data_IF_492251810421
#
_entry.id   IF_492251810421
#
_cell.length_a   1.000
_cell.length_b   1.000
_cell.length_c   1.000
_cell.angle_alpha   90.00
_cell.angle_beta   90.00
_cell.angle_gamma   90.00
#
_symmetry.space_group_name_H-M   'P 1'
#
loop_
_entity.id
_entity.type
_entity.pdbx_description
1 polymer ?
#
# COMPACT_ATOMS: atom_id res chain seq x y z
N UNK A 1 3.32 19.56 12.26
CA UNK A 1 2.02 20.53 11.61
C UNK A 1 2.47 21.82 12.10
N UNK A 2 1.78 22.64 11.34
CA UNK A 2 1.42 24.37 10.97
C UNK A 2 0.00 24.69 11.58
N UNK A 3 0.37 25.19 13.05
CA UNK A 3 -0.81 25.30 13.95
C UNK A 3 -2.34 26.10 13.73
N UNK A 4 -1.95 27.04 12.80
CA UNK A 4 -3.09 27.73 11.87
C UNK A 4 -3.14 28.13 10.95
N UNK A 5 -4.26 28.48 9.95
CA UNK A 5 -3.45 28.54 8.95
C UNK A 5 -2.77 30.38 8.91
N UNK A 6 -3.69 30.77 9.59
CA UNK A 6 -2.93 32.06 9.66
C UNK A 6 -0.93 32.49 10.23
N UNK A 7 -0.60 31.44 10.82
CA UNK A 7 0.72 30.92 11.13
C UNK A 7 1.11 30.55 9.33
N UNK A 8 0.53 29.85 8.42
CA UNK A 8 0.69 29.71 7.72
C UNK A 8 1.10 30.86 6.43
N UNK A 9 -0.08 31.44 6.33
CA UNK A 9 -0.41 32.63 5.55
C UNK A 9 1.00 34.02 6.10
N UNK A 10 0.96 33.86 8.11
CA UNK A 10 1.89 34.65 7.92
C UNK A 10 3.71 34.40 7.69
N UNK A 11 3.87 33.18 7.46
CA UNK A 11 5.19 32.74 6.96
C UNK A 11 5.07 33.01 5.61
N UNK A 12 4.21 33.77 4.92
CA UNK A 12 4.58 34.21 3.46
C UNK A 12 4.34 33.31 2.56
N UNK A 13 5.03 31.81 2.24
CA UNK A 13 4.44 31.02 1.80
C UNK A 13 4.80 29.77 2.68
N UNK A 14 3.53 28.56 1.85
CA UNK A 14 3.35 27.10 2.17
C UNK A 14 4.81 26.55 1.24
N UNK A 15 5.69 27.40 1.33
CA UNK A 15 6.57 25.97 1.30
C UNK A 15 7.36 24.82 2.02
N UNK A 16 7.32 24.19 0.49
CA UNK A 16 7.83 22.81 1.47
C UNK A 16 8.54 22.62 2.77
N UNK A 17 9.77 23.60 2.48
CA UNK A 17 10.91 24.00 3.30
C UNK A 17 10.57 24.40 4.85
N UNK A 18 9.45 25.41 4.83
CA UNK A 18 9.04 25.62 6.26
C UNK A 18 8.06 24.72 6.60
N UNK A 19 6.89 23.86 5.80
CA UNK A 19 6.62 22.51 6.50
C UNK A 19 7.71 21.80 7.03
N UNK A 20 8.84 21.53 6.66
CA UNK A 20 9.91 20.58 7.25
C UNK A 20 10.67 20.90 8.84
N UNK A 21 10.20 22.21 8.45
CA UNK A 21 11.12 22.60 9.94
C UNK A 21 10.41 22.91 11.19
N UNK A 22 8.66 22.89 10.94
CA UNK A 22 7.72 22.86 12.29
C UNK A 22 7.82 21.54 13.01
N UNK A 23 7.57 21.57 14.17
CA UNK A 23 6.81 20.67 14.81
C UNK A 23 5.94 19.98 14.22
N UNK A 24 5.57 18.75 14.89
CA UNK A 24 4.50 17.50 14.36
C UNK A 24 4.18 16.87 15.65
N UNK A 25 2.66 16.55 15.33
CA UNK A 25 1.78 16.52 16.58
C UNK A 25 1.54 15.39 16.18
N UNK A 26 0.64 13.96 17.18
CA UNK A 26 -0.44 13.18 16.70
C UNK A 26 -1.70 13.81 16.54
N UNK A 27 -2.74 13.29 15.67
CA UNK A 27 -4.09 13.95 14.92
C UNK A 27 -4.92 12.43 14.43
N UNK A 28 -6.37 12.03 14.71
CA UNK A 28 -6.59 10.73 14.42
C UNK A 28 -7.51 11.65 13.33
N UNK A 29 -8.00 11.03 12.04
CA UNK A 29 -8.53 11.44 10.92
C UNK A 29 -9.20 10.59 10.29
N UNK A 30 -10.70 10.42 10.60
CA UNK A 30 -11.82 9.59 10.32
C UNK A 30 -12.24 9.72 8.84
N UNK A 31 -12.65 8.63 7.45
CA UNK A 31 -13.62 8.72 6.76
C UNK A 31 -14.38 8.44 6.83
N UNK A 32 -15.73 9.02 7.00
CA UNK A 32 -17.07 9.21 7.14
C UNK A 32 -17.77 8.55 5.89
N UNK A 33 -17.32 8.57 4.86
CA UNK A 33 -17.92 8.66 3.80
C UNK A 33 -16.96 8.30 2.50
N UNK A 34 -17.64 7.83 1.66
CA UNK A 34 -16.68 7.76 0.57
C UNK A 34 -15.49 8.79 -0.60
N UNK A 35 -16.18 10.10 -0.22
CA UNK A 35 -15.54 11.43 -1.14
C UNK A 35 -14.84 11.21 0.92
N UNK A 36 -14.73 10.93 1.86
CA UNK A 36 -13.59 10.97 2.75
C UNK A 36 -12.38 10.45 2.81
N UNK A 37 -12.95 8.73 2.20
CA UNK A 37 -12.10 8.03 2.10
C UNK A 37 -10.67 8.87 0.99
N UNK A 38 -11.52 9.55 -0.15
CA UNK A 38 -10.98 10.08 -1.30
C UNK A 38 -9.91 10.86 -0.66
N UNK A 39 -10.74 11.49 0.15
CA UNK A 39 -9.62 12.70 0.67
C UNK A 39 -8.31 12.20 1.55
N UNK A 40 -9.36 11.34 2.35
CA UNK A 40 -7.77 10.77 2.95
C UNK A 40 -6.88 10.22 2.15
N UNK A 41 -6.65 9.43 1.04
CA UNK A 41 -5.78 9.25 0.15
C UNK A 41 -5.07 10.28 -0.43
N UNK A 42 -5.50 11.18 -0.54
CA UNK A 42 -5.12 12.71 -0.89
C UNK A 42 -4.08 13.37 -0.08
N UNK A 43 -4.46 12.70 1.40
CA UNK A 43 -3.55 13.60 2.43
C UNK A 43 -2.88 12.81 2.58
N UNK A 44 -2.73 11.59 2.49
CA UNK A 44 -1.71 10.58 2.39
C UNK A 44 -0.72 10.77 1.37
N UNK A 45 -1.11 10.53 0.21
CA UNK A 45 -0.26 10.92 -0.84
C UNK A 45 0.52 12.33 -1.09
N UNK A 46 0.16 13.32 -0.46
CA UNK A 46 0.67 15.07 -0.51
C UNK A 46 1.51 14.47 0.46
N UNK A 47 1.12 14.04 1.88
CA UNK A 47 2.36 13.70 2.77
C UNK A 47 3.79 13.11 2.81
N UNK A 48 3.58 12.25 1.58
CA UNK A 48 4.58 11.32 1.05
C UNK A 48 5.09 11.81 0.03
N UNK A 49 4.63 12.24 -0.61
CA UNK A 49 5.48 13.14 -2.12
C UNK A 49 5.74 14.54 -2.05
N UNK A 50 5.01 15.94 -1.62
CA UNK A 50 5.33 16.35 -1.41
C UNK A 50 5.74 17.43 0.17
N UNK A 51 5.08 16.15 1.25
CA UNK A 51 5.23 17.45 2.66
C UNK A 51 6.52 16.17 3.22
N UNK A 52 7.25 14.82 2.91
CA UNK A 52 7.84 14.19 3.65
C UNK A 52 9.34 14.80 3.95
N UNK A 53 8.96 14.70 5.52
CA UNK A 53 10.64 15.10 5.72
C UNK A 53 10.99 13.66 7.58
N UNK A 54 11.74 12.62 7.33
CA UNK A 54 11.56 12.02 7.95
C UNK A 54 11.21 10.94 8.09
N UNK A 55 9.77 11.70 8.64
CA UNK A 55 7.88 10.88 8.27
C UNK A 55 7.05 11.78 7.50
N UNK A 56 6.34 10.84 6.72
CA UNK A 56 5.19 11.90 6.39
C UNK A 56 4.53 12.81 6.72
N UNK A 57 3.81 14.03 6.50
CA UNK A 57 3.47 15.19 7.13
C UNK A 57 2.12 15.86 6.64
N UNK A 58 1.32 16.14 7.18
CA UNK A 58 0.06 16.79 6.43
C UNK A 58 -0.30 17.94 7.35
N UNK A 59 0.38 19.02 6.47
CA UNK A 59 -0.03 20.70 7.07
C UNK A 59 -2.08 20.74 7.34
N UNK A 60 -2.10 21.46 8.11
CA UNK A 60 -3.22 21.75 8.92
C UNK A 60 -4.19 22.52 7.65
N UNK A 61 -3.20 23.25 6.90
CA UNK A 61 -4.13 24.10 5.41
C UNK A 61 -4.37 22.94 4.26
N UNK A 62 -3.92 21.22 4.48
CA UNK A 62 -3.99 20.90 3.24
C UNK A 62 -5.32 19.98 3.89
N UNK A 63 -5.24 19.66 4.86
CA UNK A 63 -5.94 19.19 6.04
C UNK A 63 -7.60 19.66 5.94
N UNK A 64 -7.64 21.39 5.61
CA UNK A 64 -8.75 21.98 5.62
C UNK A 64 -9.47 21.59 3.99
N UNK A 65 -8.45 22.12 3.45
CA UNK A 65 -8.68 21.88 1.70
C UNK A 65 -9.64 20.54 1.29
N UNK A 66 -9.47 19.53 2.09
CA UNK A 66 -9.74 18.21 2.14
C UNK A 66 -10.97 17.54 3.12
N UNK A 67 -11.03 18.64 4.27
CA UNK A 67 -11.60 18.25 5.69
C UNK A 67 -13.16 17.56 5.47
N UNK A 68 -13.77 17.34 3.49
CA UNK A 68 -14.86 16.85 3.09
C UNK A 68 -15.14 15.39 3.52
N UNK A 69 -15.38 14.95 4.09
CA UNK A 69 -15.95 13.59 4.67
C UNK A 69 -15.38 13.42 5.97
N UNK A 70 -14.59 13.68 6.21
CA UNK A 70 -13.71 13.65 7.39
C UNK A 70 -13.82 14.32 8.94
N UNK A 71 -13.80 13.48 9.80
CA UNK A 71 -13.82 13.85 10.97
C UNK A 71 -12.31 13.78 12.02
N UNK A 72 -11.86 14.93 12.48
CA UNK A 72 -10.47 15.04 13.07
C UNK A 72 -10.53 14.53 15.33
N UNK A 73 -9.76 13.88 15.13
CA UNK A 73 -9.35 14.03 16.53
C UNK A 73 -8.13 14.74 17.45
N UNK A 74 -8.11 14.91 18.69
CA UNK A 74 -7.52 15.44 19.06
C UNK A 74 -6.09 14.63 19.24
N UNK A 75 -6.28 13.15 19.21
CA UNK A 75 -5.27 12.03 19.62
C UNK A 75 -4.92 12.16 21.07
N UNK A 76 -3.96 11.09 21.35
CA UNK A 76 -3.49 11.26 22.27
C UNK A 76 -2.31 12.31 23.13
N UNK A 77 -1.52 11.70 24.20
CA UNK A 77 -0.21 12.70 24.39
C UNK A 77 0.99 13.29 23.70
N UNK A 78 0.51 13.13 22.54
CA UNK A 78 1.35 13.11 21.57
C UNK A 78 0.68 14.40 20.73
N UNK A 79 -0.24 14.42 20.67
CA UNK A 79 -1.47 15.58 20.09
C UNK A 79 -1.29 16.71 20.78
N UNK A 80 -1.37 18.16 19.75
CA UNK A 80 -1.79 19.10 19.62
C UNK A 80 -1.99 19.72 20.88
N UNK A 81 -3.49 19.42 21.28
CA UNK A 81 -4.14 20.44 22.25
C UNK A 81 -3.50 19.40 23.35
N UNK A 82 -3.19 18.12 23.56
CA UNK A 82 -2.36 17.70 25.12
C UNK A 82 -1.18 18.37 25.30
N UNK A 83 -0.35 18.64 24.33
CA UNK A 83 0.88 19.17 24.45
C UNK A 83 0.68 20.41 24.64
N UNK A 84 -0.41 21.35 24.66
CA UNK A 84 -0.23 22.80 24.62
C UNK A 84 -1.02 23.00 26.28
N UNK A 85 -1.69 22.02 26.51
CA UNK A 85 -2.48 21.50 28.05
C UNK A 85 -1.11 21.30 28.24
N UNK A 86 -0.46 20.40 29.12
CA UNK A 86 1.00 20.12 29.65
C UNK A 86 1.97 21.05 29.85
N UNK A 87 1.90 22.19 28.43
CA UNK A 87 3.06 23.29 28.61
C UNK A 87 2.36 24.64 29.01
N UNK A 88 1.09 24.24 29.76
CA UNK A 88 0.66 25.48 30.28
C UNK A 88 0.04 27.21 28.94
N UNK A 89 0.11 26.51 27.74
CA UNK A 89 -0.60 27.11 26.73
C UNK A 89 -1.30 28.31 27.21
N UNK A 90 -1.64 29.55 26.57
CA UNK A 90 -2.40 30.76 26.70
C UNK A 90 -3.70 29.72 26.67
N UNK A 91 -4.83 30.08 27.44
CA UNK A 91 -6.21 29.71 26.65
C UNK A 91 -6.69 29.67 25.72
N UNK A 92 -6.97 31.12 24.93
CA UNK A 92 -7.02 31.72 23.46
C UNK A 92 -6.13 30.67 22.27
N UNK A 93 -4.71 30.08 22.52
CA UNK A 93 -4.19 29.09 21.90
C UNK A 93 -5.03 27.60 22.10
N UNK A 94 -5.71 27.34 23.15
CA UNK A 94 -6.35 26.37 23.88
C UNK A 94 -7.43 26.06 23.23
N UNK A 95 -8.20 27.26 23.36
CA UNK A 95 -9.59 27.52 22.70
C UNK A 95 -9.35 27.48 20.39
N UNK A 96 -8.42 27.81 20.64
CA UNK A 96 -8.20 27.66 18.67
C UNK A 96 -7.96 25.95 18.25
N UNK A 97 -7.39 25.60 19.27
CA UNK A 97 -7.00 23.76 18.56
C UNK A 97 -8.50 23.40 19.19
N UNK A 98 -9.25 23.41 20.24
CA UNK A 98 -10.34 22.59 20.60
C UNK A 98 -11.15 23.09 19.86
N UNK A 99 -11.59 24.12 18.58
CA UNK A 99 -12.14 24.48 17.27
C UNK A 99 -11.74 23.99 16.28
N UNK A 100 -10.60 23.44 16.78
CA UNK A 100 -10.10 22.77 15.14
C UNK A 100 -10.88 21.08 14.42
N UNK A 101 -10.75 20.71 16.09
CA UNK A 101 -11.25 19.39 16.21
C UNK A 101 -12.70 19.45 16.24
N UNK A 102 -12.75 17.83 15.53
CA UNK A 102 -14.60 17.86 15.84
C UNK A 102 -14.87 16.81 16.75
N UNK A 103 -13.75 16.25 17.50
CA UNK A 103 -13.78 15.53 19.21
C UNK A 103 -12.84 15.65 19.27
N UNK A 104 -12.55 15.37 20.69
CA UNK A 104 -11.50 15.56 21.63
C UNK A 104 -11.58 14.21 22.37
N UNK A 105 -10.07 13.57 22.89
CA UNK A 105 -9.43 12.61 23.04
C UNK A 105 -8.82 12.69 24.61
N UNK A 106 -8.99 11.32 25.28
CA UNK A 106 -8.42 10.75 26.83
C UNK A 106 -8.42 9.68 26.73
N UNK A 107 -6.86 9.05 27.19
CA UNK A 107 -6.49 7.93 27.71
C UNK A 107 -6.24 7.61 28.76
N UNK A 108 -6.63 6.08 29.37
CA UNK A 108 -6.29 5.52 30.53
C UNK A 108 -4.94 6.28 31.52
N UNK A 109 -4.54 6.16 32.32
CA UNK A 109 -3.60 6.74 32.96
C UNK A 109 -1.95 6.40 32.90
N UNK A 110 -2.28 5.25 32.74
CA UNK A 110 -1.20 4.32 32.34
C UNK A 110 -0.67 4.59 31.05
N UNK A 111 -1.47 4.89 29.93
CA UNK A 111 -0.71 4.97 28.67
C UNK A 111 0.04 6.59 28.91
N UNK A 112 0.23 7.11 30.40
CA UNK A 112 0.91 8.73 29.85
C UNK A 112 1.87 8.40 31.31
N UNK A 113 1.67 7.59 32.24
CA UNK A 113 2.47 6.97 32.83
C UNK A 113 3.99 7.69 33.06
N UNK A 114 4.61 7.06 31.77
CA UNK A 114 6.05 7.64 31.74
C UNK A 114 6.00 9.34 31.61
N UNK A 115 5.40 10.10 31.30
CA UNK A 115 4.98 12.01 31.70
C UNK A 115 6.05 11.84 33.21
N UNK A 116 5.24 11.17 34.53
CA UNK A 116 5.56 11.01 35.66
C UNK A 116 7.01 10.63 36.04
N UNK A 117 7.76 9.51 35.01
CA UNK A 117 8.93 9.54 35.25
C UNK A 117 9.35 10.34 34.53
N UNK A 118 9.38 11.49 33.94
CA UNK A 118 10.32 11.92 32.76
C UNK A 118 10.25 13.11 34.27
N UNK A 119 11.48 13.69 34.19
CA UNK A 119 12.43 14.03 34.67
C UNK A 119 12.16 16.06 34.43
N UNK A 120 12.15 16.28 33.02
CA UNK A 120 11.38 17.11 32.11
C UNK A 120 10.15 17.15 32.04
N UNK A 121 9.73 16.67 32.56
CA UNK A 121 7.69 16.96 32.76
C UNK A 121 7.20 17.58 33.35
N UNK A 122 6.90 18.31 33.23
CA UNK A 122 6.02 19.07 34.56
C UNK A 122 4.95 18.29 35.20
N UNK A 123 4.61 17.01 34.99
CA UNK A 123 3.69 15.81 35.66
C UNK A 123 4.55 15.51 36.83
N UNK A 124 4.11 15.48 37.94
CA UNK A 124 4.72 14.86 39.18
C UNK A 124 3.58 14.03 39.27
N UNK A 125 2.95 13.76 39.04
CA UNK A 125 1.73 12.68 39.67
C UNK A 125 0.80 12.13 39.06
N UNK A 126 0.25 10.73 39.35
CA UNK A 126 -1.18 10.23 38.38
C UNK A 126 -2.07 11.75 38.79
N UNK A 127 -2.15 12.16 39.99
CA UNK A 127 -3.06 13.43 40.03
C UNK A 127 -2.86 14.87 38.63
N UNK A 128 -1.97 15.13 38.27
CA UNK A 128 -1.85 15.96 37.39
C UNK A 128 -2.21 15.45 36.24
N UNK A 129 -2.38 14.30 35.70
CA UNK A 129 -2.96 13.10 34.71
C UNK A 129 -4.51 13.55 34.32
N UNK A 130 -4.84 13.39 35.88
CA UNK A 130 -5.89 13.06 35.61
C UNK A 130 -6.43 14.62 35.33
N UNK A 131 -6.00 15.55 36.40
CA UNK A 131 -6.00 17.06 36.08
C UNK A 131 -6.53 17.46 34.17
N UNK A 132 -5.38 16.79 33.79
CA UNK A 132 -5.75 16.97 32.45
C UNK A 132 -6.61 16.50 31.54
N UNK A 133 -6.81 15.30 32.01
CA UNK A 133 -8.23 14.44 31.16
C UNK A 133 -9.52 15.40 31.96
N UNK A 134 -9.48 15.76 32.91
CA UNK A 134 -10.44 16.39 33.61
C UNK A 134 -10.62 17.79 32.56
N UNK A 135 -8.98 18.34 32.45
CA UNK A 135 -9.32 19.83 31.71
C UNK A 135 -10.12 19.97 30.19
N UNK A 136 -9.29 18.46 29.36
CA UNK A 136 -9.91 17.95 28.26
C UNK A 136 -11.25 17.82 28.30
N UNK A 137 -11.98 17.24 29.28
CA UNK A 137 -13.47 17.07 29.53
C UNK A 137 -14.29 18.12 29.34
N UNK A 138 -13.80 19.10 30.01
CA UNK A 138 -14.26 20.16 30.92
C UNK A 138 -14.31 21.59 29.18
N UNK A 139 -13.22 21.36 28.51
CA UNK A 139 -13.13 22.17 27.16
C UNK A 139 -14.35 21.37 26.04
N UNK A 140 -14.63 20.09 26.35
CA UNK A 140 -15.66 19.23 25.55
C UNK A 140 -16.91 19.94 25.94
N UNK A 141 -17.17 20.10 27.12
CA UNK A 141 -18.62 20.80 27.88
C UNK A 141 -18.87 22.12 26.98
N UNK A 142 -17.81 22.73 27.49
CA UNK A 142 -17.86 24.55 26.95
C UNK A 142 -18.11 24.85 25.62
N UNK A 143 -17.09 24.01 24.61
CA UNK A 143 -17.09 24.02 22.83
C UNK A 143 -17.89 23.09 22.53
N UNK A 144 -18.59 22.13 23.25
CA UNK A 144 -19.53 21.28 22.52
C UNK A 144 -19.15 20.30 21.64
N UNK A 145 -17.70 19.45 21.65
CA UNK A 145 -17.56 18.76 21.43
C UNK A 145 -17.19 17.25 22.10
N UNK A 146 -17.57 16.12 21.66
CA UNK A 146 -17.49 15.08 22.09
C UNK A 146 -16.45 15.01 22.67
N UNK A 147 -16.05 13.91 23.74
CA UNK A 147 -14.99 13.34 24.50
C UNK A 147 -14.98 12.09 24.05
N UNK A 148 -14.18 11.23 23.78
CA UNK A 148 -14.17 10.14 23.43
C UNK A 148 -12.51 9.20 24.43
N UNK A 149 -12.83 8.21 25.36
CA UNK A 149 -12.34 7.64 25.65
C UNK A 149 -11.76 6.25 24.95
N UNK A 150 -10.31 6.62 24.61
CA UNK A 150 -9.38 5.62 23.95
C UNK A 150 -8.43 4.54 24.45
N UNK A 151 -8.66 3.35 23.93
CA UNK A 151 -7.54 2.23 24.75
C UNK A 151 -5.97 2.04 24.47
N UNK A 152 -5.94 2.84 22.87
CA UNK A 152 -4.60 2.74 22.25
C UNK A 152 -4.14 1.53 22.31
N UNK A 153 -4.35 0.42 22.02
CA UNK A 153 -3.99 -0.96 21.87
C UNK A 153 -3.15 -1.14 21.08
N UNK A 154 -1.98 -1.66 22.02
CA UNK A 154 -0.69 -2.69 20.89
C UNK A 154 -0.61 -3.96 21.18
N UNK A 155 -1.42 -4.43 21.74
CA UNK A 155 -0.90 -5.55 22.23
C UNK A 155 -2.76 -6.07 22.91
N UNK A 156 -2.95 -7.40 22.96
CA UNK A 156 -4.01 -8.22 23.46
C UNK A 156 -3.89 -8.71 24.80
N UNK A 157 -3.64 -9.13 25.35
CA UNK A 157 -3.37 -9.64 26.55
C UNK A 157 -2.00 -8.66 27.31
N UNK A 158 -2.60 -8.54 28.56
CA UNK A 158 -1.20 -7.67 29.72
C UNK A 158 -0.67 -8.34 29.04
N UNK A 159 0.04 -9.71 29.36
CA UNK A 159 1.56 -10.51 29.48
C UNK A 159 2.05 -10.36 28.27
N UNK A 160 1.58 -10.15 27.26
CA UNK A 160 1.51 -9.49 25.99
C UNK A 160 2.68 -8.65 25.74
N UNK A 161 2.72 -7.69 26.73
CA UNK A 161 3.50 -6.39 26.75
C UNK A 161 4.79 -7.18 26.77
N UNK A 162 5.83 -8.58 26.93
CA UNK A 162 7.08 -8.71 26.73
C UNK A 162 7.11 -9.09 25.32
N UNK A 163 6.56 -9.07 24.53
CA UNK A 163 6.80 -8.82 22.99
C UNK A 163 6.91 -7.74 22.70
N UNK A 164 6.60 -6.49 22.84
CA UNK A 164 6.42 -5.10 22.44
C UNK A 164 8.03 -4.74 23.30
N UNK A 165 8.38 -5.10 24.72
CA UNK A 165 9.63 -5.12 24.97
C UNK A 165 10.88 -5.57 24.23
N UNK A 166 10.18 -6.54 23.38
CA UNK A 166 11.72 -6.91 22.87
C UNK A 166 11.52 -5.95 21.51
N UNK A 167 11.10 -6.20 20.77
CA UNK A 167 10.88 -5.20 20.04
C UNK A 167 10.98 -4.08 19.71
N UNK A 168 10.91 -3.33 20.85
CA UNK A 168 11.10 -1.56 21.47
C UNK A 168 13.03 -1.63 21.59
N UNK A 169 13.01 -2.98 22.11
CA UNK A 169 14.75 -3.23 22.74
C UNK A 169 15.75 -3.65 21.03
N UNK A 170 15.29 -4.01 20.55
CA UNK A 170 15.54 -4.26 19.32
C UNK A 170 15.54 -3.22 18.24
N UNK A 171 14.85 -2.40 18.65
CA UNK A 171 14.52 -0.79 17.94
C UNK A 171 15.94 0.47 18.58
N UNK A 172 16.60 0.12 19.63
CA UNK A 172 17.64 0.75 20.44
C UNK A 172 16.53 1.88 21.85
N UNK A 173 15.25 1.44 21.75
CA UNK A 173 14.46 2.50 22.48
C UNK A 173 15.49 2.05 24.63
N UNK A 174 15.37 2.72 24.81
CA UNK A 174 15.98 3.12 26.61
C UNK A 174 15.44 2.26 27.27
N UNK A 175 13.96 2.92 27.55
CA UNK A 175 12.61 2.80 27.98
C UNK A 175 12.12 1.43 28.03
N UNK A 176 12.08 0.67 27.15
CA UNK A 176 11.95 -0.58 26.74
C UNK A 176 11.12 -1.67 27.45
N UNK A 177 12.05 -1.24 29.28
CA UNK A 177 11.34 -2.42 30.25
C UNK A 177 10.87 -1.74 30.89
N UNK A 178 10.25 -0.23 30.27
CA UNK A 178 9.08 0.85 31.10
C UNK A 178 7.53 0.55 30.51
N UNK A 179 7.40 -0.95 29.79
CA UNK A 179 6.02 -0.50 29.55
C UNK A 179 4.69 -0.30 29.74
N UNK A 180 4.04 1.03 28.73
CA UNK A 180 2.61 1.40 28.92
C UNK A 180 1.59 -0.14 28.73
N UNK A 181 0.69 0.15 29.71
CA UNK A 181 -0.25 -1.27 29.59
C UNK A 181 -1.03 -1.00 28.62
N UNK A 182 -0.53 -0.74 27.15
CA UNK A 182 -1.79 -0.60 26.44
C UNK A 182 -2.14 -2.42 25.73
N UNK A 183 -2.89 -2.78 26.31
CA UNK A 183 -3.76 -3.97 25.98
C UNK A 183 -5.09 -3.89 25.58
N UNK A 184 -5.89 -4.70 24.75
CA UNK A 184 -7.21 -4.76 24.90
C UNK A 184 -7.99 -4.86 26.21
N UNK A 185 -8.56 -3.47 26.74
CA UNK A 185 -9.72 -3.36 27.66
C UNK A 185 -10.76 -3.76 27.59
N UNK A 186 -11.79 -4.45 28.12
CA UNK A 186 -13.18 -4.20 28.04
C UNK A 186 -13.72 -2.88 28.26
N UNK A 187 -15.02 -3.09 28.07
CA UNK A 187 -15.69 -1.88 28.49
C UNK A 187 -15.71 -1.88 29.69
N UNK A 188 -15.92 -2.49 30.40
CA UNK A 188 -15.80 -2.94 32.17
C UNK A 188 -14.37 -1.96 32.57
N UNK A 189 -13.72 -2.50 32.20
CA UNK A 189 -12.27 -2.34 31.98
C UNK A 189 -12.45 -0.70 32.40
N UNK A 190 -12.46 -0.13 31.01
CA UNK A 190 -12.28 1.01 30.05
C UNK A 190 -13.16 1.99 31.49
N UNK A 191 -14.51 1.40 31.31
CA UNK A 191 -15.14 2.59 32.80
C UNK A 191 -14.48 2.22 34.08
N UNK A 192 -13.72 1.42 34.56
CA UNK A 192 -12.92 1.33 35.82
C UNK A 192 -11.81 2.52 35.48
N UNK A 193 -10.86 2.28 34.43
CA UNK A 193 -9.99 3.32 34.33
C UNK A 193 -10.27 4.76 34.38
N UNK A 194 -11.54 5.59 34.29
CA UNK A 194 -12.22 6.51 34.11
C UNK A 194 -13.04 6.94 34.75
N UNK A 195 -13.46 6.27 36.28
CA UNK A 195 -14.23 5.92 37.80
C UNK A 195 -13.57 7.55 38.52
N UNK A 196 -12.67 8.31 38.11
CA UNK A 196 -12.74 9.28 38.67
C UNK A 196 -13.34 10.54 38.24
N UNK A 197 -14.01 10.18 37.12
CA UNK A 197 -14.56 11.41 36.33
C UNK A 197 -16.00 11.45 36.85
N UNK A 198 -16.33 10.24 38.00
CA UNK A 198 -17.92 10.25 38.32
C UNK A 198 -18.74 9.13 36.74
N UNK A 199 -19.72 8.11 37.38
CA UNK A 199 -20.18 6.62 36.62
C UNK A 199 -20.60 7.43 35.45
N UNK A 200 -21.51 8.88 35.78
CA UNK A 200 -21.87 9.07 34.28
C UNK A 200 -21.03 9.68 33.34
N UNK A 201 -20.29 10.67 33.55
CA UNK A 201 -19.51 10.89 32.74
C UNK A 201 -18.47 9.70 32.37
N UNK A 202 -18.22 8.90 33.00
CA UNK A 202 -17.15 8.11 32.28
C UNK A 202 -17.96 6.73 31.49
N UNK A 203 -19.43 6.66 31.70
CA UNK A 203 -19.90 6.14 30.76
C UNK A 203 -20.30 6.70 29.26
N UNK A 204 -20.35 8.26 29.16
CA UNK A 204 -20.42 9.45 28.45
C UNK A 204 -19.06 9.34 27.47
N UNK A 205 -18.21 9.46 28.06
CA UNK A 205 -16.93 9.30 27.02
C UNK A 205 -16.47 7.95 26.94
N UNK A 206 -16.43 6.64 27.61
CA UNK A 206 -15.89 5.73 27.24
C UNK A 206 -17.51 4.47 26.21
N UNK A 207 -18.85 5.20 26.40
CA UNK A 207 -19.71 4.14 25.91
C UNK A 207 -20.37 5.03 24.74
N UNK A 208 -20.90 6.35 25.30
CA UNK A 208 -21.76 7.36 24.10
C UNK A 208 -21.46 7.81 23.18
N UNK A 209 -20.23 8.38 23.52
CA UNK A 209 -19.21 9.47 22.97
C UNK A 209 -19.12 8.33 21.81
N UNK A 210 -18.34 7.24 21.69
CA UNK A 210 -16.98 6.60 20.82
C UNK A 210 -18.27 5.76 19.59
N UNK A 211 -19.57 5.91 20.36
CA UNK A 211 -20.83 5.01 19.34
C UNK A 211 -21.24 6.28 19.03
N UNK A 212 -21.02 7.46 19.18
CA UNK A 212 -22.15 8.63 18.36
C UNK A 212 -20.73 8.88 17.54
N UNK A 213 -19.57 8.81 17.59
CA UNK A 213 -18.39 8.87 16.44
C UNK A 213 -18.60 7.69 15.69
N UNK A 214 -18.38 6.88 15.65
CA UNK A 214 -18.09 5.43 14.88
C UNK A 214 -19.81 5.57 14.54
N UNK A 215 -21.07 5.91 14.67
CA UNK A 215 -22.39 6.00 13.85
C UNK A 215 -22.07 7.50 12.91
N UNK A 216 -21.32 8.28 13.18
CA UNK A 216 -21.34 9.10 12.16
C UNK A 216 -20.62 8.78 11.37
N UNK A 217 -19.71 7.58 10.62
CA UNK A 217 -18.90 7.32 10.13
C UNK A 217 -20.36 5.57 8.83
N UNK A 218 -20.18 6.47 7.83
CA UNK A 218 -20.69 5.52 6.89
C UNK A 218 -20.10 4.03 6.59
N UNK A 219 -21.01 3.01 6.27
CA UNK A 219 -20.28 1.63 5.84
C UNK A 219 -19.36 1.46 4.05
N UNK A 220 -18.28 2.31 4.86
CA UNK A 220 -17.08 1.96 3.53
C UNK A 220 -16.55 0.96 3.18
N UNK A 221 -15.70 0.94 2.15
CA UNK A 221 -14.84 -0.59 1.62
C UNK A 221 -13.20 0.83 1.46
N UNK A 222 -12.24 0.57 2.38
CA UNK A 222 -11.18 0.99 1.77
C UNK A 222 -10.29 0.87 0.47
N UNK A 223 -10.81 0.16 -0.24
CA UNK A 223 -10.55 -0.67 -1.52
C UNK A 223 -11.67 -0.57 -1.95
N UNK A 224 -11.62 0.24 -3.27
CA UNK A 224 -13.13 -0.31 -3.78
C UNK A 224 -13.48 -1.47 -4.74
N UNK A 225 -13.92 -2.03 -4.94
CA UNK A 225 -14.71 -3.36 -5.15
C UNK A 225 -14.11 -3.70 -6.27
N UNK A 226 -14.24 -2.90 -6.94
CA UNK A 226 -14.25 -2.83 -8.98
C UNK A 226 -13.04 -3.07 -8.77
N UNK A 227 -12.49 -4.14 -10.08
CA UNK A 227 -11.10 -3.75 -10.73
C UNK A 227 -10.83 -2.95 -11.38
N UNK A 228 -10.26 -1.91 -11.79
CA UNK A 228 -10.10 -0.84 -12.78
C UNK A 228 -9.31 -1.35 -13.40
N UNK A 229 -8.60 -2.45 -14.23
CA UNK A 229 -7.69 -2.83 -15.23
C UNK A 229 -7.32 -1.41 -16.10
N UNK A 230 -6.25 -0.96 -16.60
CA UNK A 230 -6.14 0.43 -17.34
C UNK A 230 -6.56 -0.55 -18.63
N UNK A 231 -6.24 0.64 -19.15
CA UNK A 231 -7.59 0.92 -20.61
C UNK A 231 -6.27 1.25 -21.75
N UNK A 232 -5.75 0.25 -22.80
CA UNK A 232 -5.04 0.68 -23.75
C UNK A 232 -5.84 0.37 -25.06
N UNK A 233 -6.41 1.24 -26.14
CA UNK A 233 -7.03 1.24 -27.33
C UNK A 233 -6.15 0.39 -28.09
N UNK A 234 -7.17 -0.65 -28.78
CA UNK A 234 -6.80 -1.17 -29.93
C UNK A 234 -5.48 -2.23 -29.45
N UNK A 235 -5.33 -3.02 -28.04
CA UNK A 235 -4.63 -3.66 -27.09
C UNK A 235 -4.33 -5.17 -27.77
N UNK A 236 -5.90 -5.10 -27.69
CA UNK A 236 -6.22 -6.81 -28.70
C UNK A 236 -5.18 -6.66 -30.28
N UNK A 237 -5.72 -5.93 -30.97
CA UNK A 237 -5.08 -5.68 -32.23
C UNK A 237 -3.56 -5.90 -32.49
N UNK A 238 -3.37 -4.69 -31.48
CA UNK A 238 -1.78 -4.79 -30.76
C UNK A 238 -0.91 -5.84 -30.89
N UNK A 239 -1.35 -6.93 -29.80
CA UNK A 239 -0.85 -7.91 -29.27
C UNK A 239 -0.48 -8.94 -30.27
N UNK A 240 -1.31 -9.01 -31.48
CA UNK A 240 -1.61 -10.15 -32.20
C UNK A 240 -0.86 -9.59 -33.60
N UNK A 241 -0.81 -7.96 -33.96
CA UNK A 241 0.25 -7.81 -34.84
C UNK A 241 1.47 -7.75 -34.60
N UNK A 242 2.19 -8.17 -32.60
CA UNK A 242 3.46 -8.17 -32.95
C UNK A 242 3.83 -9.42 -32.73
N UNK A 243 2.88 -10.24 -32.59
CA UNK A 243 3.27 -11.73 -32.60
C UNK A 243 3.21 -12.06 -33.48
N UNK A 244 2.22 -11.58 -34.59
CA UNK A 244 2.29 -12.44 -35.81
C UNK A 244 3.85 -12.13 -36.41
N UNK A 245 4.22 -10.61 -36.62
CA UNK A 245 5.41 -9.84 -37.25
C UNK A 245 6.62 -10.42 -36.76
N UNK A 246 6.79 -10.95 -35.54
CA UNK A 246 7.99 -11.50 -35.28
C UNK A 246 7.81 -13.35 -35.44
N UNK A 247 6.21 -13.93 -35.27
CA UNK A 247 6.34 -15.42 -35.56
C UNK A 247 6.60 -15.27 -37.11
N UNK A 248 6.39 -14.45 -37.66
CA UNK A 248 6.67 -14.39 -39.29
C UNK A 248 7.75 -14.07 -39.81
N UNK A 249 8.82 -13.40 -38.87
CA UNK A 249 10.22 -13.01 -38.68
C UNK A 249 11.09 -14.38 -38.75
N UNK A 250 10.29 -15.13 -37.91
CA UNK A 250 11.32 -15.93 -37.05
C UNK A 250 11.28 -17.50 -37.91
N UNK A 251 10.01 -17.71 -38.41
CA UNK A 251 9.84 -19.18 -38.72
C UNK A 251 9.00 -19.04 -40.38
N UNK A 252 9.14 -17.90 -40.76
CA UNK A 252 8.67 -17.64 -42.53
C UNK A 252 6.85 -17.13 -42.79
N UNK A 253 7.13 -17.92 -44.10
CA UNK A 253 5.56 -17.62 -44.41
C UNK A 253 5.28 -18.73 -45.33
N UNK A 254 4.57 -19.35 -45.36
CA UNK A 254 3.40 -19.69 -44.29
C UNK A 254 4.34 -19.97 -42.57
N UNK A 255 3.44 -19.62 -41.67
CA UNK A 255 3.96 -20.41 -40.52
C UNK A 255 3.72 -22.09 -40.11
N UNK A 256 4.91 -22.57 -39.64
CA UNK A 256 4.27 -24.04 -39.41
C UNK A 256 3.40 -24.07 -38.56
N UNK A 257 2.63 -25.30 -38.98
CA UNK A 257 1.72 -25.43 -38.28
C UNK A 257 1.52 -25.54 -36.31
N UNK A 258 2.19 -25.98 -36.33
CA UNK A 258 2.58 -25.97 -34.64
C UNK A 258 2.39 -25.08 -33.95
N UNK A 259 3.63 -23.87 -34.75
CA UNK A 259 3.50 -22.64 -34.11
C UNK A 259 2.35 -21.71 -34.65
N UNK A 260 1.75 -21.80 -35.61
CA UNK A 260 0.39 -21.50 -36.16
C UNK A 260 -0.77 -21.43 -35.05
N UNK A 261 -0.87 -22.69 -34.62
CA UNK A 261 -2.06 -23.36 -33.87
C UNK A 261 -1.48 -23.07 -31.96
N UNK A 262 -0.53 -22.72 -31.48
CA UNK A 262 0.26 -22.32 -30.42
C UNK A 262 -0.21 -20.98 -30.16
N UNK A 263 0.15 -20.60 -31.29
CA UNK A 263 -0.30 -18.64 -31.35
C UNK A 263 -1.49 -18.32 -30.95
N UNK A 264 -2.32 -18.81 -32.14
CA UNK A 264 -3.33 -18.74 -32.09
C UNK A 264 -4.38 -19.13 -30.83
N UNK A 265 -4.41 -19.99 -30.11
CA UNK A 265 -4.55 -21.01 -28.86
C UNK A 265 -4.35 -19.82 -27.75
N UNK A 266 -3.49 -19.41 -27.91
CA UNK A 266 -2.68 -18.22 -26.71
C UNK A 266 -3.01 -16.86 -26.68
N UNK A 267 -3.05 -16.49 -27.76
CA UNK A 267 -4.09 -15.26 -28.18
C UNK A 267 -5.37 -15.31 -27.98
N UNK A 268 -6.39 -15.97 -28.42
CA UNK A 268 -7.51 -16.28 -28.45
C UNK A 268 -7.83 -16.02 -26.87
N UNK A 269 -7.07 -17.45 -25.87
CA UNK A 269 -7.40 -17.39 -24.56
C UNK A 269 -7.02 -16.17 -23.73
N UNK A 270 -5.93 -15.21 -24.48
CA UNK A 270 -5.37 -14.40 -23.38
C UNK A 270 -6.26 -13.00 -23.70
N UNK A 271 -6.74 -12.81 -24.86
CA UNK A 271 -7.60 -11.42 -25.41
C UNK A 271 -9.01 -11.45 -25.39
N UNK A 272 -9.44 -13.08 -25.11
CA UNK A 272 -11.08 -13.47 -24.31
C UNK A 272 -11.43 -13.19 -22.67
N UNK A 273 -10.04 -13.20 -22.41
CA UNK A 273 -9.92 -12.94 -21.01
C UNK A 273 -9.53 -11.56 -20.77
N UNK A 274 -9.65 -10.68 -21.24
CA UNK A 274 -9.28 -9.42 -21.43
C UNK A 274 -8.11 -9.02 -20.59
N UNK A 275 -6.61 -10.01 -21.05
CA UNK A 275 -5.43 -9.61 -20.51
C UNK A 275 -4.51 -9.31 -21.49
N UNK A 276 -4.93 -8.92 -22.76
CA UNK A 276 -3.96 -8.61 -24.11
C UNK A 276 -3.94 -7.18 -23.44
N UNK A 277 -3.94 -5.91 -22.58
CA UNK A 277 -3.68 -5.12 -21.92
C UNK A 277 -2.03 -5.43 -21.23
N UNK A 278 -2.81 -6.25 -19.92
CA UNK A 278 -1.34 -6.19 -19.69
C UNK A 278 -0.02 -7.03 -20.02
N UNK A 279 -0.18 -7.79 -20.86
CA UNK A 279 0.75 -8.13 -22.42
C UNK A 279 1.48 -6.66 -22.76
N UNK A 280 0.51 -6.32 -23.05
CA UNK A 280 0.99 -4.77 -23.67
C UNK A 280 1.77 -4.18 -22.82
N UNK A 281 1.42 -4.02 -21.26
CA UNK A 281 2.51 -2.97 -20.65
C UNK A 281 3.58 -3.77 -20.49
N UNK A 282 3.46 -5.02 -19.86
CA UNK A 282 5.01 -6.06 -19.89
C UNK A 282 6.08 -5.94 -20.89
N UNK A 283 5.26 -5.74 -22.43
CA UNK A 283 5.76 -5.54 -23.50
C UNK A 283 6.98 -4.16 -23.30
N UNK A 284 6.07 -3.38 -23.24
CA UNK A 284 6.30 -2.06 -23.39
C UNK A 284 7.50 -1.61 -22.08
N UNK A 285 7.42 -2.51 -20.82
CA UNK A 285 8.34 -2.05 -19.62
C UNK A 285 9.64 -3.02 -20.32
N UNK A 286 9.10 -4.28 -20.40
CA UNK A 286 10.56 -5.00 -20.78
C UNK A 286 11.16 -4.57 -21.95
N UNK A 287 10.84 -3.81 -22.59
CA UNK A 287 11.59 -3.15 -24.22
C UNK A 287 12.28 -1.77 -23.44
N UNK A 288 11.61 -0.44 -22.88
CA UNK A 288 11.89 0.56 -22.15
C UNK A 288 13.05 0.12 -21.51
N UNK A 289 13.01 -1.15 -20.58
CA UNK A 289 14.44 -1.37 -19.76
C UNK A 289 15.81 -1.95 -20.59
N UNK A 290 15.63 -2.44 -21.69
CA UNK A 290 15.98 -2.81 -23.08
C UNK A 290 16.83 -2.38 -23.62
N UNK A 291 16.14 -1.01 -23.62
CA UNK A 291 16.76 -0.18 -24.51
C UNK A 291 17.49 0.92 -23.55
N UNK A 292 17.20 1.40 -22.16
CA UNK A 292 17.89 2.06 -21.17
C UNK A 292 19.54 1.13 -21.07
N UNK A 293 19.63 -0.07 -21.26
CA UNK A 293 20.93 -1.23 -21.06
C UNK A 293 20.56 -2.42 -19.61
N UNK A 294 19.26 -2.38 -19.48
CA UNK A 294 19.02 -2.85 -18.35
C UNK A 294 18.45 -4.29 -18.51
N UNK A 295 19.29 -5.67 -18.10
CA UNK A 295 18.65 -6.84 -18.57
C UNK A 295 17.48 -7.61 -17.73
N UNK A 296 16.58 -7.91 -19.00
CA UNK A 296 15.30 -8.47 -17.55
C UNK A 296 15.20 -9.87 -18.04
N UNK A 297 15.30 -10.93 -17.30
CA UNK A 297 14.97 -12.06 -17.29
C UNK A 297 13.75 -12.05 -16.72
N UNK A 298 13.24 -13.55 -17.17
CA UNK A 298 12.24 -14.21 -17.21
C UNK A 298 12.23 -15.21 -15.43
N UNK A 299 11.28 -14.54 -15.16
CA UNK A 299 10.69 -15.61 -13.87
C UNK A 299 9.73 -15.99 -13.42
N UNK A 300 9.48 -17.60 -13.52
CA UNK A 300 7.76 -18.23 -13.04
C UNK A 300 7.72 -18.70 -14.16
N UNK A 301 6.45 -18.74 -14.37
CA UNK A 301 5.36 -19.47 -15.51
C UNK A 301 5.20 -18.08 -16.86
N UNK A 302 5.69 -16.87 -16.86
CA UNK A 302 5.60 -16.45 -18.06
C UNK A 302 6.02 -17.25 -19.18
N UNK A 303 7.12 -18.02 -18.67
CA UNK A 303 8.19 -18.62 -19.77
C UNK A 303 7.24 -19.98 -20.34
N UNK A 304 6.08 -20.36 -20.39
CA UNK A 304 5.19 -21.04 -20.77
C UNK A 304 4.34 -20.48 -21.86
N UNK A 305 4.60 -19.09 -21.79
CA UNK A 305 3.64 -18.57 -22.85
C UNK A 305 4.51 -17.88 -24.28
N UNK A 306 4.26 -18.60 -25.38
CA UNK A 306 4.74 -18.48 -26.58
C UNK A 306 4.25 -16.94 -27.31
N UNK A 307 3.16 -16.74 -26.90
CA UNK A 307 3.03 -15.10 -26.89
C UNK A 307 3.29 -14.41 -26.12
N UNK A 308 3.88 -14.52 -25.03
CA UNK A 308 5.20 -13.70 -24.17
C UNK A 308 6.46 -13.58 -24.91
N UNK A 309 6.70 -14.60 -25.76
CA UNK A 309 7.83 -15.53 -26.53
C UNK A 309 7.74 -14.24 -27.57
N UNK A 310 6.36 -14.21 -28.30
CA UNK A 310 6.49 -13.62 -29.64
C UNK A 310 6.22 -11.86 -29.11
N UNK A 311 6.10 -11.74 -28.42
CA UNK A 311 5.68 -10.07 -27.77
C UNK A 311 6.95 -10.03 -27.12
N UNK A 312 7.83 -10.51 -27.05
CA UNK A 312 9.51 -10.12 -26.62
C UNK A 312 9.38 -9.99 -25.01
N UNK A 313 8.69 -10.32 -24.33
CA UNK A 313 8.25 -10.00 -22.78
C UNK A 313 9.39 -11.40 -22.07
N UNK A 314 9.76 -12.29 -23.13
CA UNK A 314 10.71 -13.33 -22.14
C UNK A 314 11.27 -13.92 -23.38
N UNK A 315 12.37 -14.36 -23.45
CA UNK A 315 13.42 -15.11 -24.15
C UNK A 315 13.23 -16.86 -24.26
N UNK A 316 12.41 -17.43 -23.42
CA UNK A 316 12.09 -18.75 -23.04
C UNK A 316 11.10 -19.34 -24.35
N UNK A 317 11.46 -20.21 -25.25
CA UNK A 317 10.31 -20.80 -25.92
C UNK A 317 9.93 -21.72 -25.09
N UNK A 318 8.94 -22.00 -25.53
CA UNK A 318 8.07 -23.03 -24.83
C UNK A 318 7.53 -24.08 -25.74
N UNK A 319 8.13 -23.73 -26.96
CA UNK A 319 7.84 -24.84 -28.08
C UNK A 319 8.12 -26.26 -27.84
N UNK A 320 7.96 -27.76 -28.23
CA UNK A 320 8.61 -28.59 -28.60
C UNK A 320 9.86 -27.84 -28.91
N UNK A 321 11.23 -28.99 -28.48
CA UNK A 321 12.51 -28.92 -29.26
C UNK A 321 12.25 -28.65 -30.81
N UNK A 322 13.23 -27.94 -31.18
CA UNK A 322 13.15 -27.49 -32.37
C UNK A 322 14.47 -27.10 -33.15
N UNK A 323 15.15 -26.76 -34.37
CA UNK A 323 15.61 -26.79 -34.88
C UNK A 323 14.87 -25.12 -36.08
N UNK A 324 15.72 -24.30 -35.65
CA UNK A 324 15.44 -22.82 -36.42
C UNK A 324 16.72 -22.28 -36.51
N UNK A 325 16.66 -22.09 -38.01
CA UNK A 325 17.66 -21.54 -38.82
C UNK A 325 17.41 -19.46 -38.68
N UNK A 326 18.29 -18.79 -38.52
CA UNK A 326 17.92 -17.43 -38.05
C UNK A 326 18.18 -16.82 -39.32
N UNK A 327 18.56 -17.15 -40.29
CA UNK A 327 19.21 -16.66 -41.80
C UNK A 327 18.10 -16.94 -42.97
N UNK A 328 17.52 -18.23 -42.93
CA UNK A 328 16.39 -18.41 -43.82
C UNK A 328 15.34 -19.57 -43.78
N UNK A 329 14.71 -19.28 -42.38
CA UNK A 329 13.65 -19.44 -41.63
C UNK A 329 13.40 -20.75 -41.69
N UNK A 330 13.95 -21.53 -42.04
CA UNK A 330 13.95 -22.87 -42.34
C UNK A 330 14.04 -23.67 -40.59
N UNK A 331 12.96 -24.53 -40.33
CA UNK A 331 12.69 -25.21 -39.02
C UNK A 331 12.11 -26.43 -39.37
N UNK A 332 12.66 -27.23 -38.25
CA UNK A 332 12.53 -28.84 -38.17
C UNK A 332 11.92 -29.24 -36.93
N UNK A 333 10.94 -29.41 -36.99
CA UNK A 333 9.51 -30.09 -35.80
C UNK A 333 9.70 -31.61 -35.73
N UNK A 334 9.90 -31.63 -37.23
CA UNK A 334 9.80 -33.77 -37.19
C UNK A 334 10.63 -34.74 -37.62
N UNK A 335 11.90 -34.34 -37.57
CA UNK A 335 12.53 -35.03 -37.73
C UNK A 335 12.78 -36.26 -36.70
N UNK A 336 13.09 -37.28 -36.95
CA UNK A 336 12.88 -38.56 -36.10
C UNK A 336 14.29 -38.20 -34.85
N UNK A 337 15.26 -37.41 -35.19
CA UNK A 337 16.50 -36.76 -34.06
C UNK A 337 15.38 -35.81 -33.39
N UNK A 338 15.04 -34.63 -33.95
CA UNK A 338 13.86 -33.95 -32.99
C UNK A 338 13.11 -34.60 -32.29
N UNK A 339 11.86 -35.38 -32.52
CA UNK A 339 11.11 -36.75 -31.88
C UNK A 339 11.86 -37.03 -31.05
N UNK A 340 13.13 -37.33 -31.17
CA UNK A 340 13.72 -38.15 -29.57
C UNK A 340 14.04 -37.45 -28.74
N UNK A 341 13.79 -36.13 -28.80
CA UNK A 341 13.62 -34.95 -27.83
C UNK A 341 12.98 -34.28 -27.47
N UNK A 342 11.57 -35.24 -27.31
CA UNK A 342 10.20 -34.95 -27.06
C UNK A 342 10.30 -34.86 -25.45
N UNK A 343 9.41 -33.85 -24.82
CA UNK A 343 9.74 -33.76 -22.93
C UNK A 343 11.39 -33.20 -22.78
N UNK A 344 11.81 -32.72 -23.41
CA UNK A 344 13.43 -32.46 -23.19
C UNK A 344 13.61 -31.06 -23.74
N UNK A 345 14.64 -30.09 -23.49
CA UNK A 345 15.12 -29.25 -24.20
C UNK A 345 15.48 -28.98 -25.30
N UNK A 346 15.48 -28.51 -26.26
CA UNK A 346 16.04 -28.35 -27.55
C UNK A 346 17.47 -27.61 -27.55
N UNK A 347 18.04 -27.15 -26.20
CA UNK A 347 19.28 -27.06 -26.29
C UNK A 347 20.20 -28.68 -26.10
N UNK A 348 19.80 -28.92 -25.62
CA UNK A 348 20.66 -30.74 -25.56
C UNK A 348 20.35 -31.46 -26.80
N UNK A 349 19.97 -30.95 -27.65
CA UNK A 349 20.09 -31.45 -28.97
C UNK A 349 22.01 -31.28 -29.70
N UNK A 350 22.07 -31.74 -30.73
CA UNK A 350 23.81 -32.06 -31.08
C UNK A 350 23.38 -30.95 -32.31
N UNK A 351 24.74 -30.00 -32.19
CA UNK A 351 25.08 -29.27 -33.19
C UNK A 351 24.24 -29.66 -34.69
N UNK A 352 23.51 -28.60 -35.96
CA UNK A 352 23.21 -29.13 -37.30
C UNK A 352 23.63 -27.70 -38.16
N UNK A 353 24.03 -28.27 -39.33
CA UNK A 353 24.05 -27.35 -40.54
C UNK A 353 22.24 -27.51 -40.95
N UNK A 354 22.22 -25.84 -41.39
CA UNK A 354 21.21 -25.85 -42.34
C UNK A 354 20.86 -26.25 -43.46
N UNK A 355 19.88 -27.07 -43.93
CA UNK A 355 20.30 -28.25 -45.39
C UNK A 355 19.72 -27.20 -45.89
N UNK A 356 18.86 -25.77 -45.90
CA UNK A 356 18.28 -24.79 -47.00
C UNK A 356 19.99 -23.67 -47.67
N UNK A 357 20.69 -22.68 -46.40
CA UNK A 357 21.63 -22.42 -46.60
C UNK A 357 22.87 -22.53 -46.50
N UNK A 358 23.09 -23.63 -45.16
CA UNK A 358 24.84 -23.94 -45.05
C UNK A 358 25.04 -23.38 -43.89
N UNK A 359 24.33 -22.62 -43.23
CA UNK A 359 24.48 -21.96 -41.54
C UNK A 359 24.28 -22.62 -40.52
N UNK A 360 24.74 -22.62 -39.24
CA UNK A 360 24.93 -23.09 -38.29
C UNK A 360 22.99 -22.95 -37.77
N UNK A 361 22.26 -24.29 -37.12
CA UNK A 361 21.01 -23.85 -36.66
C UNK A 361 21.06 -23.63 -35.05
N UNK A 362 19.95 -23.05 -34.85
CA UNK A 362 19.42 -22.63 -33.51
C UNK A 362 18.95 -23.69 -32.79
N UNK A 363 19.01 -24.22 -31.34
CA UNK A 363 18.72 -24.99 -30.79
C UNK A 363 17.40 -24.50 -29.99
N UNK A 364 16.20 -24.96 -30.43
CA UNK A 364 15.15 -23.97 -29.34
C UNK A 364 14.39 -24.83 -29.21
N UNK A 365 13.11 -24.67 -27.99
CA UNK A 365 12.36 -25.01 -27.55
C UNK A 365 12.48 -25.45 -25.87
N UNK A 366 11.30 -25.71 -24.93
CA UNK A 366 11.87 -26.08 -24.02
C UNK A 366 10.53 -27.34 -23.48
N UNK A 367 9.59 -27.20 -24.26
CA UNK A 367 8.79 -28.30 -24.28
C UNK A 367 7.40 -27.67 -23.25
N UNK A 368 7.04 -26.89 -22.85
CA UNK A 368 6.48 -25.89 -21.53
C UNK A 368 4.81 -26.13 -21.81
N UNK A 369 3.86 -26.32 -21.42
CA UNK A 369 2.58 -26.68 -21.86
C UNK A 369 2.14 -25.14 -21.41
N UNK A 370 1.03 -24.39 -21.74
CA UNK A 370 1.26 -22.93 -21.86
C UNK A 370 0.01 -22.85 -20.75
N UNK A 371 -0.77 -24.00 -20.02
CA UNK A 371 -1.60 -24.39 -18.94
C UNK A 371 -1.03 -23.87 -17.85
N UNK A 372 0.32 -23.86 -17.92
CA UNK A 372 0.95 -23.54 -16.39
C UNK A 372 0.83 -21.99 -16.15
N UNK A 373 0.69 -21.20 -17.68
CA UNK A 373 0.04 -19.51 -17.28
C UNK A 373 -0.94 -19.34 -16.77
N UNK A 374 -0.71 -18.55 -15.51
CA UNK A 374 -2.25 -18.18 -14.56
C UNK A 374 -3.51 -18.81 -14.67
N UNK A 375 -3.50 -20.32 -14.62
CA UNK A 375 -4.46 -21.26 -14.21
C UNK A 375 -5.50 -21.78 -15.00
N UNK A 376 -5.98 -21.45 -16.59
CA UNK A 376 -6.52 -20.96 -17.23
C UNK A 376 -7.79 -22.47 -17.41
N UNK A 377 -7.60 -22.94 -16.39
CA UNK A 377 -8.50 -24.04 -15.78
C UNK A 377 -9.67 -23.59 -15.59
N UNK A 378 -10.66 -22.51 -15.73
CA UNK A 378 -11.80 -22.09 -15.29
C UNK A 378 -11.76 -21.83 -14.40
N UNK A 379 -12.79 -20.74 -13.57
CA UNK A 379 -12.58 -20.30 -12.40
C UNK A 379 -11.99 -20.05 -11.27
N UNK A 380 -11.79 -18.49 -12.03
CA UNK A 380 -11.10 -17.80 -10.52
C UNK A 380 -12.03 -16.06 -11.14
#
# INVERSE_FOLDING_TARGET
GVSTLDEVNALGTSSVQNVQKMPTYHAIILATCDQGRTNLYRLVSLAHIKYYHRRPRIPKSEFIKYRDGLLIGSACEAGELYRAILNGRPEEEITRLVNFYDYLEIQPLGNNAFLVRDEDSPIASNDDLIEINKKIVRLGEEFHKPVVATCDVHFLDPDDEIYRRIIMAGQGFKDADEQAPLFLRTTEEMLKEFQYLGSEKAEEVVIKNTNLIADMCEKISPVRPDKCPPVIENSDQMLRDICYNKAHKMYGDPLPEIVQERLDRELNSIISNGYAVMYIIAQKLVWKSNEDGYLVGSRGSVGSSFVATMSGITEVNPLHAHYLCKHCQYSDFDSDLVKSYSGRSGCDMPDKICPRCGKPLSKEGFDIPFETFLGFKGNK
#
